data_IF_110649573011
#
_entry.id   IF_110649573011
#
_cell.length_a   1.000
_cell.length_b   1.000
_cell.length_c   1.000
_cell.angle_alpha   90.00
_cell.angle_beta   90.00
_cell.angle_gamma   90.00
#
_symmetry.space_group_name_H-M   'P 1'
#
loop_
_entity.id
_entity.type
_entity.pdbx_description
1 polymer ?
#
# COMPACT_ATOMS: atom_id res chain seq x y z
N UNK A 1 18.45 8.35 6.11
CA UNK A 1 19.47 8.26 5.13
C UNK A 1 20.88 7.97 5.30
N UNK A 2 21.54 8.75 6.06
CA UNK A 2 22.56 8.30 6.78
C UNK A 2 22.85 7.13 7.16
N UNK A 3 22.16 6.60 8.44
CA UNK A 3 22.76 5.00 8.85
C UNK A 3 22.67 3.98 7.36
N UNK A 4 21.51 4.18 6.44
CA UNK A 4 21.92 3.21 5.29
C UNK A 4 22.95 3.26 4.59
N UNK A 5 23.80 5.12 4.30
CA UNK A 5 24.37 5.06 3.13
C UNK A 5 26.40 5.31 3.84
N UNK A 6 26.31 5.80 5.26
CA UNK A 6 27.37 5.85 5.97
C UNK A 6 27.87 7.59 6.21
N UNK A 7 26.64 7.92 5.09
CA UNK A 7 27.20 9.67 4.66
C UNK A 7 26.11 10.51 4.46
N UNK A 8 26.41 11.85 4.73
CA UNK A 8 24.99 12.79 4.40
C UNK A 8 24.93 13.26 3.32
N UNK A 9 25.84 12.83 1.91
CA UNK A 9 25.69 13.25 0.77
C UNK A 9 24.25 13.05 0.55
N UNK A 10 23.38 11.79 0.89
CA UNK A 10 22.40 11.23 0.63
C UNK A 10 20.72 11.92 1.20
N UNK A 11 21.00 13.15 1.87
CA UNK A 11 20.14 13.75 2.72
C UNK A 11 19.29 14.21 2.01
N UNK A 12 17.96 14.01 2.57
CA UNK A 12 16.32 14.64 1.95
C UNK A 12 16.11 16.28 2.12
N UNK A 13 16.65 17.06 1.37
CA UNK A 13 16.52 18.64 1.26
C UNK A 13 15.15 18.86 1.59
N UNK A 14 14.96 20.14 2.11
CA UNK A 14 13.16 20.57 2.58
C UNK A 14 12.57 20.69 1.40
N UNK A 15 13.18 20.94 0.34
CA UNK A 15 12.36 20.93 -1.11
C UNK A 15 12.16 19.76 -1.58
N UNK A 16 12.67 18.84 -1.04
CA UNK A 16 12.90 17.13 -1.37
C UNK A 16 11.42 17.00 -0.90
N UNK A 17 11.22 17.22 0.30
CA UNK A 17 10.21 16.36 1.40
C UNK A 17 9.00 15.91 1.39
N UNK A 18 8.35 15.91 0.28
CA UNK A 18 6.96 15.49 -0.37
C UNK A 18 6.35 14.32 -0.20
N UNK A 19 4.91 13.80 -0.27
CA UNK A 19 4.22 12.72 -0.31
C UNK A 19 5.29 11.70 -1.15
N UNK A 20 5.79 11.79 -2.05
CA UNK A 20 6.34 10.89 -2.73
C UNK A 20 7.79 10.45 -2.31
N UNK A 21 8.46 11.22 -2.23
CA UNK A 21 9.70 11.01 -0.82
C UNK A 21 9.48 9.93 0.08
N UNK A 22 8.56 10.51 0.69
CA UNK A 22 7.68 9.96 1.87
C UNK A 22 7.26 8.58 1.60
N UNK A 23 6.29 8.65 0.54
CA UNK A 23 6.27 6.50 -0.05
C UNK A 23 7.58 6.01 -0.11
N UNK A 24 8.11 6.61 -0.99
CA UNK A 24 9.01 5.91 -1.48
C UNK A 24 10.28 5.33 -0.01
N UNK A 25 10.30 6.52 0.38
CA UNK A 25 11.32 5.58 1.80
C UNK A 25 10.68 5.10 1.91
N UNK A 26 9.34 4.94 2.96
CA UNK A 26 8.98 3.85 3.78
C UNK A 26 8.92 2.43 2.81
N UNK A 27 8.83 2.55 1.76
CA UNK A 27 9.12 1.50 0.80
C UNK A 27 10.30 0.86 0.85
N UNK A 28 11.33 1.27 0.97
CA UNK A 28 12.77 1.46 1.26
C UNK A 28 13.18 0.85 2.69
N UNK A 29 13.13 1.37 3.67
CA UNK A 29 13.21 1.78 4.85
C UNK A 29 12.65 -0.13 5.59
N UNK A 30 10.87 -0.38 5.25
CA UNK A 30 10.58 -1.22 5.83
C UNK A 30 9.95 -2.41 4.40
N UNK A 31 10.85 -2.66 3.52
CA UNK A 31 10.85 -3.35 2.59
C UNK A 31 10.50 -4.89 3.34
N UNK A 32 9.68 -5.66 2.86
CA UNK A 32 9.42 -7.08 3.78
C UNK A 32 9.35 -6.91 5.19
N UNK A 33 8.31 -5.74 5.51
CA UNK A 33 7.76 -5.87 7.07
C UNK A 33 6.55 -5.81 7.36
N UNK A 34 5.67 -6.03 5.97
CA UNK A 34 4.35 -5.90 6.03
C UNK A 34 3.39 -4.45 5.85
N UNK A 35 4.44 -3.61 5.55
CA UNK A 35 3.78 -2.26 5.81
C UNK A 35 3.21 -2.08 4.48
N UNK A 36 3.48 -2.27 3.05
CA UNK A 36 3.81 -1.58 1.91
C UNK A 36 2.40 -1.66 1.77
N UNK A 37 1.55 -2.54 1.94
CA UNK A 37 -0.53 -2.43 1.96
C UNK A 37 -0.87 -0.95 2.38
N UNK A 38 -0.63 -1.13 3.34
CA UNK A 38 -1.53 -0.24 4.28
C UNK A 38 -0.74 1.34 3.97
N UNK A 39 0.53 1.55 3.67
CA UNK A 39 0.90 2.55 3.36
C UNK A 39 0.34 2.91 1.80
N UNK A 40 0.55 2.26 0.88
CA UNK A 40 -0.06 2.30 -0.60
C UNK A 40 -1.72 2.95 -0.61
N UNK A 41 -2.60 2.21 0.46
CA UNK A 41 -4.22 2.26 0.56
C UNK A 41 -3.88 3.91 1.36
N UNK A 42 -3.04 3.93 1.88
CA UNK A 42 -3.10 5.53 2.52
C UNK A 42 -2.92 7.00 1.90
N UNK A 43 -2.01 6.19 0.56
CA UNK A 43 -1.53 7.15 -0.35
C UNK A 43 -2.21 7.08 -1.80
N UNK A 44 -3.79 6.15 -1.69
CA UNK A 44 -4.62 6.02 -2.65
C UNK A 44 -3.93 5.48 -3.68
N UNK A 45 -3.07 4.65 -3.83
CA UNK A 45 -2.26 4.08 -4.96
C UNK A 45 -2.35 2.93 -4.56
N UNK A 46 -3.00 1.65 -3.35
CA UNK A 46 -3.09 0.22 -3.23
C UNK A 46 -4.16 -0.31 -4.75
N UNK A 47 -4.93 0.54 -4.78
CA UNK A 47 -5.96 0.23 -6.03
C UNK A 47 -5.72 1.43 -7.23
N UNK A 48 -6.90 1.17 -7.61
CA UNK A 48 -7.03 2.63 -9.16
C UNK A 48 -5.85 2.16 -10.21
N UNK A 49 -5.64 3.17 -10.88
CA UNK A 49 -4.47 3.37 -11.96
C UNK A 49 -3.23 4.31 -11.43
N UNK A 50 -3.18 4.92 -10.15
CA UNK A 50 -2.82 5.68 -9.59
C UNK A 50 -1.14 5.01 -9.65
N UNK A 51 -0.92 3.90 -9.44
CA UNK A 51 0.52 3.18 -9.42
C UNK A 51 0.33 1.87 -9.55
N UNK A 52 0.58 1.23 -10.73
CA UNK A 52 0.81 0.26 -11.63
C UNK A 52 2.01 -0.66 -11.19
N UNK A 53 2.33 -1.36 -10.59
CA UNK A 53 2.98 -2.41 -10.61
C UNK A 53 3.61 -3.84 -11.47
N UNK A 54 4.76 -4.40 -11.30
CA UNK A 54 4.82 -5.57 -12.08
C UNK A 54 3.65 -6.82 -11.38
N UNK A 55 2.80 -7.19 -12.07
CA UNK A 55 1.69 -8.69 -11.40
C UNK A 55 1.00 -7.98 -10.79
N UNK A 56 0.62 -6.49 -10.21
CA UNK A 56 -0.64 -5.68 -9.82
C UNK A 56 -2.08 -6.46 -10.79
N UNK A 57 -2.70 -6.67 -9.98
CA UNK A 57 -3.95 -7.56 -10.43
C UNK A 57 -3.62 -8.74 -11.59
N UNK A 58 -3.10 -9.43 -11.16
CA UNK A 58 -2.37 -10.87 -12.03
C UNK A 58 -1.96 -10.44 -13.52
N UNK A 59 -1.33 -9.45 -13.39
CA UNK A 59 -1.24 -9.18 -15.25
C UNK A 59 0.59 -8.82 -15.01
N UNK A 60 1.15 -8.85 -15.72
CA UNK A 60 2.69 -8.77 -16.28
C UNK A 60 2.81 -7.30 -16.35
N UNK A 61 2.50 -6.61 -16.78
CA UNK A 61 2.40 -5.04 -16.38
C UNK A 61 1.71 -4.18 -15.67
N UNK A 62 0.76 -5.49 -14.96
CA UNK A 62 -0.06 -4.39 -14.10
C UNK A 62 -1.03 -3.84 -14.39
N UNK A 63 -2.52 -3.92 -13.60
CA UNK A 63 -3.66 -3.23 -14.11
C UNK A 63 -4.31 -2.89 -12.82
N UNK A 64 -5.48 -2.13 -13.00
CA UNK A 64 -6.33 -1.33 -12.18
C UNK A 64 -7.28 -2.56 -11.58
N UNK A 65 -7.41 -2.57 -10.05
CA UNK A 65 -8.39 -3.00 -9.34
C UNK A 65 -9.18 -2.21 -8.86
N UNK A 66 -10.29 -2.73 -8.14
CA UNK A 66 -11.31 -2.42 -7.72
C UNK A 66 -11.16 -1.41 -6.51
N UNK A 67 -11.96 -0.89 -5.73
CA UNK A 67 -11.24 0.19 -4.90
C UNK A 67 -11.91 -0.91 -3.72
N UNK A 68 -12.80 -1.50 -3.82
CA UNK A 68 -13.41 -2.40 -2.54
C UNK A 68 -12.25 -3.06 -1.87
N UNK A 69 -11.26 -3.48 -2.75
CA UNK A 69 -10.13 -3.91 -2.21
C UNK A 69 -9.35 -3.65 -1.64
N UNK A 70 -9.48 -2.45 -1.20
CA UNK A 70 -8.64 -1.67 -0.19
C UNK A 70 -9.29 -2.27 1.35
N UNK A 71 -9.92 -3.05 1.49
CA UNK A 71 -10.63 -3.55 2.53
C UNK A 71 -10.21 -5.21 2.17
N UNK A 72 -9.95 -6.19 3.35
CA UNK A 72 -10.50 -8.03 3.26
C UNK A 72 -11.87 -7.51 3.58
N UNK A 73 -12.16 -8.15 2.80
CA UNK A 73 -14.14 -9.19 3.02
C UNK A 73 -13.68 -9.97 4.44
N UNK A 74 -15.14 -9.70 5.19
CA UNK A 74 -15.34 -10.43 6.58
C UNK A 74 -15.32 -12.07 6.21
N UNK A 75 -14.56 -13.01 7.06
CA UNK A 75 -14.51 -14.14 6.72
C UNK A 75 -15.94 -14.60 6.57
N UNK A 76 -16.23 -15.58 5.68
CA UNK A 76 -17.86 -15.92 5.31
C UNK A 76 -18.12 -16.95 7.15
N UNK A 77 -17.40 -17.57 7.73
CA UNK A 77 -17.60 -18.36 8.85
C UNK A 77 -17.87 -17.43 9.93
N UNK A 78 -17.53 -16.33 10.19
CA UNK A 78 -17.85 -14.99 10.86
C UNK A 78 -19.18 -14.41 10.95
N UNK A 79 -19.35 -14.37 9.54
CA UNK A 79 -20.60 -14.05 9.53
C UNK A 79 -21.92 -14.77 9.45
N UNK A 80 -21.96 -16.06 9.26
CA UNK A 80 -22.74 -17.29 9.23
C UNK A 80 -22.67 -17.65 11.07
N UNK A 81 -21.56 -16.86 11.53
CA UNK A 81 -21.61 -16.93 12.75
C UNK A 81 -22.81 -16.02 14.04
N UNK A 82 -22.24 -14.86 13.22
CA UNK A 82 -22.78 -13.69 13.76
C UNK A 82 -23.74 -12.81 12.76
N UNK A 83 -25.17 -12.82 13.16
CA UNK A 83 -25.75 -12.17 12.43
C UNK A 83 -26.18 -10.84 12.38
N UNK A 84 -25.13 -10.45 13.34
CA UNK A 84 -25.00 -8.98 13.21
C UNK A 84 -23.92 -8.64 12.59
N UNK A 85 -23.13 -8.93 12.16
CA UNK A 85 -22.02 -8.53 11.31
C UNK A 85 -22.59 -8.62 10.13
N UNK A 86 -22.08 -6.98 9.27
CA UNK A 86 -22.45 -6.97 7.85
C UNK A 86 -21.13 -6.96 6.94
N UNK A 87 -21.07 -7.65 6.15
CA UNK A 87 -19.85 -7.76 5.22
C UNK A 87 -19.32 -6.37 4.51
N UNK A 88 -18.45 -6.00 4.27
CA UNK A 88 -17.76 -4.98 3.49
C UNK A 88 -18.29 -4.55 2.35
N UNK A 89 -18.74 -3.26 1.80
CA UNK A 89 -19.49 -3.24 0.79
C UNK A 89 -17.76 -3.89 -0.74
N UNK A 90 -18.94 -4.52 -1.54
CA UNK A 90 -18.17 -4.99 -3.03
C UNK A 90 -17.57 -6.41 -2.89
N UNK A 91 -18.13 -6.59 -1.67
CA UNK A 91 -17.77 -8.30 -1.33
C UNK A 91 -18.59 -9.48 -0.58
#
# INVERSE_FOLDING_TARGET
>A
RERAFGAATHDVTAAQMTLDTILAERGRELLFEARRRTDLIRFGMFTGNSLLWAWKGNQPGGVTTDAHFNLYAIPLNELSANPNLKQNPGF
#
